data_IF_010213402134
#
_entry.id   IF_010213402134
#
_cell.length_a   1.000
_cell.length_b   1.000
_cell.length_c   1.000
_cell.angle_alpha   90.00
_cell.angle_beta   90.00
_cell.angle_gamma   90.00
#
_symmetry.space_group_name_H-M   'P 1'
#
loop_
_entity.id
_entity.type
_entity.pdbx_description
1 polymer ?
#
# COMPACT_ATOMS: atom_id res chain seq x y z
N UNK A 1 -27.03 51.95 -22.50
CA UNK A 1 -26.83 50.51 -21.96
C UNK A 1 -25.02 50.32 -21.81
N UNK A 2 -24.06 51.11 -21.91
CA UNK A 2 -22.91 50.86 -22.20
C UNK A 2 -22.17 51.71 -20.89
N UNK A 3 -22.78 52.09 -20.44
CA UNK A 3 -22.03 52.41 -19.04
C UNK A 3 -22.01 51.64 -17.73
N UNK A 4 -23.73 50.53 -17.73
CA UNK A 4 -23.71 50.05 -16.86
C UNK A 4 -23.09 48.34 -16.84
N UNK A 5 -22.50 48.27 -17.80
CA UNK A 5 -21.73 46.60 -18.18
C UNK A 5 -20.42 47.50 -17.71
N UNK A 6 -19.87 48.61 -17.64
CA UNK A 6 -18.58 49.00 -17.35
C UNK A 6 -18.36 48.98 -16.01
N UNK A 7 -19.30 49.20 -15.14
CA UNK A 7 -19.44 49.02 -14.05
C UNK A 7 -19.22 48.07 -13.25
N UNK A 8 -19.91 46.86 -13.86
CA UNK A 8 -20.13 45.45 -12.95
C UNK A 8 -18.46 44.74 -13.24
N UNK A 9 -17.79 44.94 -14.24
CA UNK A 9 -16.86 44.40 -14.96
C UNK A 9 -15.78 44.15 -13.60
N UNK A 10 -15.39 45.35 -13.05
CA UNK A 10 -14.71 45.23 -11.94
C UNK A 10 -14.98 44.41 -10.78
N UNK A 11 -16.08 44.06 -9.90
CA UNK A 11 -16.24 43.41 -9.30
C UNK A 11 -16.86 42.03 -9.69
N UNK A 12 -17.15 41.58 -11.13
CA UNK A 12 -16.77 40.62 -11.74
C UNK A 12 -15.46 39.65 -11.79
N UNK A 13 -14.53 40.65 -11.90
CA UNK A 13 -13.23 40.39 -11.82
C UNK A 13 -12.62 39.96 -10.70
N UNK A 14 -13.17 40.66 -8.97
CA UNK A 14 -12.40 40.66 -7.90
C UNK A 14 -13.42 39.44 -7.50
N UNK A 15 -14.80 38.69 -7.58
CA UNK A 15 -15.06 38.47 -7.45
C UNK A 15 -14.57 36.56 -8.04
N UNK A 16 -14.51 36.69 -9.08
CA UNK A 16 -13.71 35.53 -9.74
C UNK A 16 -12.21 35.30 -9.35
N UNK A 17 -11.65 36.18 -9.24
CA UNK A 17 -10.60 36.15 -8.42
C UNK A 17 -9.66 36.02 -7.12
N UNK A 18 -11.22 35.75 -6.17
CA UNK A 18 -11.56 35.84 -5.07
C UNK A 18 -11.97 33.92 -4.91
N UNK A 19 -12.73 33.66 -5.60
CA UNK A 19 -12.87 32.86 -5.57
C UNK A 19 -11.94 31.53 -6.29
N UNK A 20 -11.15 31.95 -7.36
CA UNK A 20 -10.04 30.99 -7.75
C UNK A 20 -8.77 30.81 -6.88
N UNK A 21 -8.77 32.07 -6.20
CA UNK A 21 -7.84 32.06 -4.71
C UNK A 21 -8.46 31.11 -3.46
N UNK A 22 -9.57 30.99 -3.65
CA UNK A 22 -10.30 30.35 -2.33
C UNK A 22 -10.26 28.48 -2.56
N UNK A 23 -10.58 28.74 -3.74
CA UNK A 23 -10.65 27.10 -4.40
C UNK A 23 -9.09 27.03 -4.40
N UNK A 24 -8.10 27.00 -4.85
CA UNK A 24 -6.50 27.10 -4.89
C UNK A 24 -6.27 26.38 -3.55
N UNK A 25 -6.69 27.79 -2.11
CA UNK A 25 -6.16 27.49 -1.00
C UNK A 25 -6.68 26.14 -0.55
N UNK A 26 -8.68 26.10 -0.83
CA UNK A 26 -8.55 24.59 -0.19
C UNK A 26 -8.36 23.17 -1.14
N UNK A 27 -7.61 23.43 -2.36
CA UNK A 27 -6.89 22.62 -3.06
C UNK A 27 -6.10 22.03 -2.35
N UNK A 28 -4.86 23.13 -1.88
CA UNK A 28 -3.64 23.94 -1.23
C UNK A 28 -3.69 22.62 0.14
N UNK A 29 -5.05 22.74 0.52
CA UNK A 29 -5.14 22.20 2.34
C UNK A 29 -5.48 20.37 1.71
N UNK A 30 -6.48 20.53 0.52
CA UNK A 30 -6.66 18.94 0.94
C UNK A 30 -5.21 17.95 0.30
N UNK A 31 -4.66 18.72 -0.51
CA UNK A 31 -3.01 17.95 -1.40
C UNK A 31 -2.42 17.87 -0.05
N UNK A 32 -2.21 18.89 0.75
CA UNK A 32 -0.88 18.97 2.14
C UNK A 32 -1.10 17.93 2.79
N UNK A 33 -2.71 17.68 3.32
CA UNK A 33 -3.22 16.42 3.89
C UNK A 33 -2.95 15.06 3.25
N UNK A 34 -3.11 14.98 1.93
CA UNK A 34 -2.60 14.24 1.15
C UNK A 34 -1.50 13.13 1.56
N UNK A 35 -0.56 14.24 1.51
CA UNK A 35 0.55 14.06 1.49
C UNK A 35 1.08 13.72 3.09
N UNK A 36 0.34 14.70 3.95
CA UNK A 36 1.16 14.24 5.41
C UNK A 36 0.81 12.88 5.94
N UNK A 37 -0.84 12.66 5.37
CA UNK A 37 -1.57 11.33 5.97
C UNK A 37 -2.26 10.62 4.83
N UNK A 38 -1.16 9.93 3.87
CA UNK A 38 -2.36 8.90 2.98
C UNK A 38 -2.49 8.22 3.37
N UNK A 39 -3.72 7.84 2.88
CA UNK A 39 -4.70 6.84 3.19
C UNK A 39 -5.29 6.07 1.90
N UNK A 40 -5.08 4.77 2.15
CA UNK A 40 -5.60 3.26 0.77
C UNK A 40 -6.64 3.68 0.72
N UNK A 41 -7.27 3.60 -0.34
CA UNK A 41 -8.72 3.31 -1.17
C UNK A 41 -8.62 2.04 -1.63
N UNK A 42 -9.88 1.25 -1.29
CA UNK A 42 -9.76 0.18 -2.43
C UNK A 42 -9.83 0.39 -3.87
N UNK A 43 -9.31 1.37 -4.25
CA UNK A 43 -8.92 1.45 -5.47
C UNK A 43 -7.61 2.17 -5.95
N UNK A 44 -7.05 2.04 -7.09
CA UNK A 44 -5.64 3.23 -7.61
C UNK A 44 -5.90 4.54 -7.71
N UNK A 45 -5.31 5.41 -6.45
CA UNK A 45 -5.38 6.83 -6.31
C UNK A 45 -3.76 7.15 -6.23
N UNK A 46 -3.82 8.57 -6.48
CA UNK A 46 -2.54 9.32 -5.76
C UNK A 46 -2.10 9.59 -4.27
N UNK A 47 -2.90 9.13 -3.24
CA UNK A 47 -2.90 8.83 -1.84
C UNK A 47 -2.82 7.31 -1.73
N UNK A 48 -2.97 6.27 -2.89
CA UNK A 48 -2.89 4.95 -2.25
C UNK A 48 -1.06 4.74 -3.07
N UNK A 49 -0.55 5.82 -3.95
CA UNK A 49 0.54 5.47 -4.55
C UNK A 49 1.29 6.37 -3.50
N UNK A 50 0.63 7.52 -2.54
CA UNK A 50 2.26 8.15 -2.21
C UNK A 50 1.68 7.07 -0.45
N UNK A 51 0.83 6.27 -0.51
CA UNK A 51 1.23 5.29 0.88
C UNK A 51 2.09 4.37 0.51
N UNK A 52 1.72 3.99 -0.76
CA UNK A 52 2.81 2.80 -1.08
C UNK A 52 3.97 3.04 -0.82
N UNK A 53 4.14 4.43 -1.39
CA UNK A 53 5.99 4.61 -1.60
C UNK A 53 6.23 5.26 -0.13
N UNK A 54 5.56 5.77 1.14
CA UNK A 54 6.34 5.60 2.57
C UNK A 54 6.14 4.56 3.23
N UNK A 55 5.18 3.19 2.74
CA UNK A 55 4.63 2.78 3.84
C UNK A 55 5.04 1.25 3.37
N UNK A 56 5.17 1.30 2.04
CA UNK A 56 5.22 -0.38 1.43
C UNK A 56 6.84 -0.61 1.28
N UNK A 57 7.65 -0.72 1.85
CA UNK A 57 9.07 -1.45 1.80
C UNK A 57 9.14 -2.87 0.79
N UNK A 58 9.97 -2.72 -0.08
CA UNK A 58 9.58 -3.89 -0.32
C UNK A 58 11.33 -4.94 -0.53
N UNK A 59 11.35 -6.31 -0.30
CA UNK A 59 12.44 -7.02 -0.40
C UNK A 59 13.01 -7.03 -2.07
N UNK A 60 14.19 -7.55 -2.13
CA UNK A 60 14.84 -7.58 -3.57
C UNK A 60 13.47 -8.44 -4.45
N UNK A 61 13.07 -8.94 -4.11
CA UNK A 61 11.82 -10.30 -4.77
C UNK A 61 10.73 -9.06 -4.93
N UNK A 62 10.45 -8.03 -4.42
CA UNK A 62 9.67 -7.16 -5.06
C UNK A 62 8.22 -7.35 -4.30
N UNK A 63 8.20 -8.11 -2.74
CA UNK A 63 7.13 -8.36 -1.67
C UNK A 63 7.64 -7.49 -0.70
N UNK A 64 6.25 -7.16 -0.17
CA UNK A 64 6.07 -6.52 0.52
C UNK A 64 6.70 -7.28 2.34
N UNK A 65 7.90 -7.37 2.27
CA UNK A 65 8.30 -8.44 3.11
C UNK A 65 9.77 -7.68 4.11
N UNK A 66 10.10 -8.92 5.05
CA UNK A 66 11.92 -9.08 4.94
C UNK A 66 12.42 -9.47 4.24
N UNK A 67 13.72 -9.63 4.42
CA UNK A 67 14.91 -10.64 3.17
C UNK A 67 15.08 -11.96 4.24
N UNK A 68 15.15 -12.95 3.19
CA UNK A 68 14.98 -14.58 4.09
C UNK A 68 15.92 -14.93 3.51
N UNK A 69 16.96 -15.95 4.44
CA UNK A 69 17.86 -16.74 3.36
C UNK A 69 16.92 -18.04 3.12
N UNK A 70 17.14 -18.47 1.52
CA UNK A 70 17.22 -19.47 1.07
C UNK A 70 17.59 -20.62 1.99
N UNK A 71 18.96 -20.60 2.58
CA UNK A 71 18.67 -22.22 3.49
C UNK A 71 18.16 -21.77 4.71
N UNK A 72 16.96 -22.48 4.67
CA UNK A 72 16.47 -22.64 5.81
C UNK A 72 16.66 -23.39 7.18
N UNK A 73 16.90 -22.70 8.35
CA UNK A 73 17.11 -23.27 9.69
C UNK A 73 16.53 -24.16 9.89
N UNK A 74 17.29 -25.34 10.28
CA UNK A 74 16.05 -26.79 10.81
C UNK A 74 15.29 -26.46 11.91
N UNK A 75 15.83 -25.28 13.05
CA UNK A 75 14.91 -25.44 13.68
C UNK A 75 13.89 -24.22 13.66
N UNK A 76 13.81 -23.36 12.38
CA UNK A 76 12.58 -22.45 12.32
C UNK A 76 11.49 -23.16 11.32
N UNK A 77 10.63 -22.43 11.61
CA UNK A 77 9.47 -23.23 10.53
C UNK A 77 9.30 -21.79 10.08
N UNK A 78 8.67 -22.29 8.59
CA UNK A 78 8.00 -21.09 7.59
C UNK A 78 6.36 -21.33 7.53
N UNK A 79 5.96 -20.00 7.30
CA UNK A 79 4.45 -20.02 7.13
C UNK A 79 4.59 -18.97 5.73
N UNK A 80 4.44 -19.74 4.22
CA UNK A 80 4.37 -18.71 3.54
C UNK A 80 2.83 -18.02 3.45
N UNK A 81 2.38 -17.13 2.82
CA UNK A 81 1.10 -16.11 2.75
C UNK A 81 1.59 -15.61 1.38
N UNK A 82 -0.03 -15.90 0.72
CA UNK A 82 -0.08 -15.92 -0.90
C UNK A 82 -1.71 -15.23 -0.88
N UNK A 83 -1.63 -13.55 -1.61
CA UNK A 83 -2.50 -13.16 -1.16
C UNK A 83 -2.73 -12.12 -1.93
N UNK A 84 -3.96 -11.44 -1.58
CA UNK A 84 -4.09 -9.59 -2.49
C UNK A 84 -3.25 -8.16 -1.29
N UNK A 85 -4.35 -7.41 -1.70
CA UNK A 85 -3.97 -6.37 -0.69
C UNK A 85 -4.34 -6.63 0.83
N UNK A 86 -4.80 -7.25 1.04
CA UNK A 86 -5.16 -8.19 2.64
C UNK A 86 -3.99 -8.34 3.05
N UNK A 87 -3.63 -9.28 2.73
CA UNK A 87 -2.20 -9.92 3.10
C UNK A 87 -1.09 -9.45 3.07
N UNK A 88 -1.07 -8.53 1.77
CA UNK A 88 0.10 -7.54 1.66
C UNK A 88 -0.37 -6.39 2.53
N UNK A 89 -0.92 -6.21 3.37
CA UNK A 89 -1.25 -5.66 4.40
C UNK A 89 -1.71 -3.68 3.55
N UNK A 90 -2.27 -3.06 2.98
CA UNK A 90 -2.35 -2.45 2.07
C UNK A 90 -3.42 -1.25 3.46
N UNK A 91 -2.63 -0.44 3.78
CA UNK A 91 -3.27 0.79 5.00
C UNK A 91 -2.40 0.49 6.19
N UNK A 92 -1.78 -0.57 6.47
CA UNK A 92 -1.42 -1.04 7.48
C UNK A 92 0.53 -0.22 7.60
N UNK A 93 0.78 0.50 8.42
CA UNK A 93 2.04 0.82 7.87
C UNK A 93 3.39 0.00 8.24
N UNK A 94 3.20 -0.58 9.66
CA UNK A 94 4.47 -1.31 9.75
C UNK A 94 4.26 -3.19 9.17
N UNK A 95 4.90 -3.40 8.54
CA UNK A 95 5.04 -5.32 8.42
C UNK A 95 4.81 -6.25 9.65
N UNK A 96 5.27 -5.63 10.52
CA UNK A 96 5.04 -6.24 11.89
C UNK A 96 3.57 -6.34 12.50
N UNK A 97 2.86 -4.96 11.59
CA UNK A 97 0.75 -5.56 12.09
C UNK A 97 0.55 -6.04 10.84
N UNK A 98 1.37 -6.90 10.03
CA UNK A 98 0.43 -7.58 9.08
C UNK A 98 0.00 -8.74 9.42
N UNK A 99 -1.12 -9.57 8.55
CA UNK A 99 -1.61 -10.72 9.03
C UNK A 99 -0.61 -11.40 9.08
N UNK A 100 0.37 -11.67 8.58
CA UNK A 100 1.24 -13.06 8.49
C UNK A 100 2.06 -12.69 9.53
N UNK A 101 2.88 -11.26 9.83
CA UNK A 101 3.63 -11.27 11.24
C UNK A 101 3.17 -11.21 12.38
N UNK A 102 1.88 -11.25 12.49
CA UNK A 102 0.69 -11.12 13.59
C UNK A 102 0.14 -12.53 13.65
N UNK A 103 0.64 -13.46 12.69
CA UNK A 103 0.34 -15.40 13.23
C UNK A 103 1.25 -15.54 13.38
N UNK A 104 2.65 -15.60 12.83
CA UNK A 104 3.99 -16.44 13.22
C UNK A 104 4.10 -15.80 15.09
N UNK A 105 3.62 -14.50 14.92
CA UNK A 105 3.56 -13.96 16.51
C UNK A 105 3.00 -14.84 17.22
N UNK A 106 1.97 -15.12 16.84
CA UNK A 106 1.40 -16.52 17.89
C UNK A 106 1.83 -17.47 17.75
N UNK A 107 1.53 -18.22 16.64
CA UNK A 107 1.85 -19.13 16.52
C UNK A 107 3.75 -19.35 17.34
N UNK A 108 4.58 -18.58 17.29
CA UNK A 108 5.65 -18.78 18.49
C UNK A 108 5.02 -19.17 19.73
N UNK A 109 4.27 -18.11 20.23
CA UNK A 109 3.47 -17.79 21.68
C UNK A 109 3.40 -19.16 21.83
N UNK A 110 2.50 -20.02 20.94
CA UNK A 110 1.55 -20.99 21.52
C UNK A 110 2.01 -22.42 21.22
N UNK A 111 3.31 -22.48 20.73
CA UNK A 111 4.03 -23.35 20.35
C UNK A 111 5.62 -23.65 20.60
N UNK A 112 5.56 -22.26 21.09
CA UNK A 112 7.40 -22.31 21.40
C UNK A 112 8.48 -22.55 20.39
N UNK A 113 8.03 -22.62 19.36
CA UNK A 113 8.90 -22.82 18.52
C UNK A 113 9.37 -21.21 17.59
N UNK A 114 10.20 -21.69 16.67
CA UNK A 114 10.68 -20.25 15.78
C UNK A 114 9.69 -20.52 14.65
N UNK A 115 8.77 -19.10 14.12
CA UNK A 115 8.62 -19.07 13.35
C UNK A 115 8.88 -18.20 12.46
N UNK A 116 8.72 -17.74 11.06
CA UNK A 116 9.16 -16.83 10.00
C UNK A 116 7.80 -16.99 9.29
N UNK A 117 7.33 -15.84 8.33
CA UNK A 117 6.95 -15.50 7.53
C UNK A 117 7.66 -15.44 6.40
N UNK A 118 6.93 -15.87 5.26
CA UNK A 118 7.58 -15.61 3.81
C UNK A 118 6.02 -14.66 3.13
N UNK A 119 6.18 -13.69 2.70
CA UNK A 119 4.84 -12.70 2.57
C UNK A 119 5.19 -13.05 0.65
N UNK A 120 4.49 -13.53 0.14
CA UNK A 120 4.44 -13.23 -1.58
C UNK A 120 3.16 -12.97 -1.84
N UNK A 121 2.74 -11.70 -1.56
CA UNK A 121 0.99 -11.10 -1.43
C UNK A 121 1.50 -9.52 -2.85
N UNK A 122 0.42 -9.53 -2.88
CA UNK A 122 0.54 -8.02 -3.87
C UNK A 122 -0.68 -7.47 -3.87
N UNK A 123 -0.93 -6.33 -4.24
CA UNK A 123 -1.76 -5.74 -4.28
C UNK A 123 -2.50 -6.12 -5.34
N UNK A 124 -3.76 -5.94 -6.07
CA UNK A 124 -4.43 -6.38 -6.84
C UNK A 124 -4.30 -7.23 -7.37
N UNK A 125 -4.34 -8.39 -6.54
CA UNK A 125 -3.47 -9.86 -7.38
C UNK A 125 -4.70 -10.81 -7.11
N UNK A 126 -4.98 -11.93 -8.39
CA UNK A 126 -5.81 -12.88 -7.61
C UNK A 126 -5.41 -14.29 -7.84
N UNK A 127 -6.47 -15.40 -7.47
CA UNK A 127 -6.63 -16.47 -7.49
C UNK A 127 -5.83 -17.58 -7.98
N UNK A 128 -5.28 -17.32 -9.23
CA UNK A 128 -5.03 -17.67 -10.36
C UNK A 128 -3.35 -17.35 -10.72
N UNK A 129 -2.87 -16.08 -10.40
CA UNK A 129 -1.72 -15.74 -10.29
C UNK A 129 -1.13 -16.51 -9.15
N UNK A 130 -1.92 -16.37 -7.91
CA UNK A 130 -1.42 -17.32 -6.68
C UNK A 130 -1.17 -18.88 -6.96
N UNK A 131 -1.97 -19.15 -7.89
CA UNK A 131 -1.64 -20.70 -8.28
C UNK A 131 -0.27 -20.77 -9.05
N UNK A 132 -0.31 -19.77 -10.06
CA UNK A 132 0.82 -19.85 -11.06
C UNK A 132 2.21 -19.75 -10.38
N UNK A 133 2.09 -18.92 -9.31
CA UNK A 133 3.41 -18.63 -8.54
C UNK A 133 3.60 -19.78 -8.14
N UNK A 134 2.74 -20.30 -6.84
CA UNK A 134 3.04 -21.99 -6.69
C UNK A 134 3.46 -23.15 -7.04
N UNK A 135 2.84 -23.33 -8.32
CA UNK A 135 3.38 -23.98 -9.45
C UNK A 135 4.73 -23.52 -9.48
N UNK A 136 4.66 -22.58 -10.11
CA UNK A 136 6.30 -22.25 -10.41
C UNK A 136 6.85 -22.49 -9.36
N UNK A 137 7.01 -22.64 -7.73
CA UNK A 137 8.22 -23.01 -7.22
C UNK A 137 7.92 -24.24 -6.74
N UNK A 138 6.82 -24.84 -6.85
CA UNK A 138 6.57 -26.28 -6.96
C UNK A 138 7.17 -27.12 -8.15
N UNK A 139 7.39 -26.84 -9.20
CA UNK A 139 8.05 -27.15 -10.83
C UNK A 139 10.22 -26.61 -10.00
N UNK A 140 9.49 -26.59 -9.50
CA UNK A 140 10.86 -25.66 -9.63
C UNK A 140 12.20 -26.68 -8.66
N UNK A 141 11.48 -27.15 -7.40
CA UNK A 141 11.86 -28.29 -6.68
C UNK A 141 11.75 -29.47 -7.24
N UNK A 142 11.14 -29.79 -8.23
CA UNK A 142 10.96 -31.32 -9.41
C UNK A 142 12.16 -31.44 -9.68
N UNK A 143 12.96 -30.48 -10.25
CA UNK A 143 14.44 -29.98 -11.08
C UNK A 143 15.05 -30.05 -10.11
N UNK A 144 15.94 -29.85 -8.89
CA UNK A 144 16.52 -29.73 -8.38
C UNK A 144 16.93 -31.46 -7.52
#
# INVERSE_FOLDING_TARGET
>A
MSTFLKTKWPQTILILRTTIGFLLVLEGIVRGRAIIAPITQGFSTYTSALWGRYYASLNQEGFRDSEHSESKDPETHRLLIAGDSFAFGAGIKSIQNHVGAQTVKRFTAQTNKKWEVINVSGPDTHTLEHIEFLKAGLDHKSKE
#
